data_IF_864609651399
#
_entry.id   IF_864609651399
#
_cell.length_a   1.000
_cell.length_b   1.000
_cell.length_c   1.000
_cell.angle_alpha   90.00
_cell.angle_beta   90.00
_cell.angle_gamma   90.00
#
_symmetry.space_group_name_H-M   'P 1'
#
loop_
_entity.id
_entity.type
_entity.pdbx_description
1 polymer ?
#
# COMPACT_ATOMS: atom_id res chain seq x y z
N UNK A 1 -9.69 3.31 16.59
CA UNK A 1 -8.84 4.11 15.38
C UNK A 1 -7.78 3.35 14.82
N UNK A 2 -7.81 3.32 13.96
CA UNK A 2 -6.68 2.54 12.87
C UNK A 2 -5.01 2.55 13.35
N UNK A 3 -4.21 1.95 13.83
CA UNK A 3 -3.29 2.71 13.76
C UNK A 3 -2.19 2.62 12.67
N UNK A 4 -2.35 4.04 12.00
CA UNK A 4 -1.53 4.26 11.19
C UNK A 4 -0.29 4.78 10.87
N UNK A 5 0.40 3.97 10.28
CA UNK A 5 1.98 5.37 10.08
C UNK A 5 1.92 6.30 9.50
N UNK A 6 2.84 7.16 9.98
CA UNK A 6 3.11 8.17 8.79
C UNK A 6 3.54 7.51 7.23
N UNK A 7 3.68 8.60 6.08
CA UNK A 7 3.96 8.57 4.89
C UNK A 7 5.95 7.99 4.74
N UNK A 8 5.97 6.99 4.84
CA UNK A 8 7.33 6.61 4.72
C UNK A 8 8.02 6.59 3.19
N UNK A 9 9.18 6.88 2.64
CA UNK A 9 9.65 6.91 1.26
C UNK A 9 9.69 4.95 1.20
N UNK A 10 9.78 4.43 -0.44
CA UNK A 10 9.74 3.01 -0.87
C UNK A 10 11.33 3.28 -0.81
N UNK A 11 12.15 2.40 0.19
CA UNK A 11 13.61 2.03 0.26
C UNK A 11 13.78 0.88 0.77
N UNK A 12 14.85 0.28 0.66
CA UNK A 12 15.30 -0.97 1.81
C UNK A 12 15.61 -0.83 2.82
N UNK A 13 15.92 0.40 3.63
CA UNK A 13 16.31 0.38 4.95
C UNK A 13 14.60 0.51 5.19
N UNK A 14 13.87 0.80 4.80
CA UNK A 14 12.43 1.31 4.99
C UNK A 14 11.99 0.44 5.94
N UNK A 15 12.33 -1.03 5.49
CA UNK A 15 11.87 -2.23 6.25
C UNK A 15 12.27 -2.41 7.84
N UNK A 16 13.33 -2.14 8.49
CA UNK A 16 13.18 -2.13 9.95
C UNK A 16 12.12 -1.29 10.29
N UNK A 17 12.06 -0.35 9.79
CA UNK A 17 10.64 0.78 10.28
C UNK A 17 9.47 -0.19 10.20
N UNK A 18 9.14 -0.79 9.68
CA UNK A 18 7.97 -1.87 9.61
C UNK A 18 7.68 -3.30 10.83
N UNK A 19 6.73 -3.09 11.17
CA UNK A 19 6.27 -3.96 12.15
C UNK A 19 6.06 -5.62 11.80
N UNK A 20 6.25 -6.64 12.61
CA UNK A 20 5.69 -8.01 12.13
C UNK A 20 4.46 -8.47 12.67
N UNK A 21 3.19 -7.33 11.86
CA UNK A 21 2.10 -7.57 12.25
C UNK A 21 1.13 -7.43 11.53
N UNK A 22 0.15 -7.99 10.97
CA UNK A 22 -1.03 -7.99 10.43
C UNK A 22 -1.56 -6.81 10.12
N UNK A 23 -2.08 -6.36 9.02
CA UNK A 23 -2.33 -5.01 8.10
C UNK A 23 -2.49 -5.07 6.89
N UNK A 24 -2.61 -3.71 6.44
CA UNK A 24 -2.59 -3.18 5.20
C UNK A 24 -1.37 -2.59 4.87
N UNK A 25 -0.91 -2.57 3.50
CA UNK A 25 0.09 -1.61 2.90
C UNK A 25 -1.09 -0.87 1.90
N UNK A 26 -0.71 0.73 2.37
CA UNK A 26 -1.12 1.64 0.97
C UNK A 26 0.04 1.88 0.39
N UNK A 27 0.06 1.90 -0.76
CA UNK A 27 1.10 2.64 -1.75
C UNK A 27 0.72 3.74 -2.36
N UNK A 28 1.77 4.90 -2.61
CA UNK A 28 1.52 6.07 -2.97
C UNK A 28 2.41 6.78 -3.49
N UNK A 29 1.72 7.44 -4.80
CA UNK A 29 2.62 8.49 -5.77
C UNK A 29 3.25 9.07 -4.96
N UNK A 30 4.65 9.82 -5.82
CA UNK A 30 5.61 11.07 -5.89
C UNK A 30 4.06 11.95 -5.20
N UNK A 31 4.56 13.07 -4.17
CA UNK A 31 4.04 14.30 -3.83
C UNK A 31 4.46 15.28 -4.89
N UNK A 32 3.31 15.75 -5.55
CA UNK A 32 3.66 16.93 -6.60
C UNK A 32 3.19 17.69 -5.84
N UNK A 33 4.22 19.15 -6.01
CA UNK A 33 3.83 20.35 -5.57
C UNK A 33 2.44 20.88 -5.60
N UNK A 34 1.79 20.98 -4.30
CA UNK A 34 0.50 21.12 -4.05
C UNK A 34 -0.89 20.43 -4.18
N UNK A 35 0.29 19.00 -4.40
CA UNK A 35 -1.57 18.02 -4.52
C UNK A 35 -1.18 17.40 -3.70
N UNK A 36 -2.27 16.32 -3.49
CA UNK A 36 -2.29 14.81 -1.89
C UNK A 36 -1.47 14.05 -2.79
N UNK A 37 -1.11 13.03 -1.91
CA UNK A 37 -0.30 11.75 -2.10
C UNK A 37 -1.62 11.34 -2.75
N UNK A 38 -1.55 10.19 -4.18
CA UNK A 38 -2.64 9.44 -4.86
C UNK A 38 -2.16 8.39 -4.31
N UNK A 39 -3.43 7.65 -3.88
CA UNK A 39 -3.46 6.07 -3.67
C UNK A 39 -3.15 5.57 -5.11
N UNK A 40 -1.98 4.38 -4.92
CA UNK A 40 -1.76 3.45 -6.44
C UNK A 40 -1.95 2.19 -6.07
N UNK A 41 -1.69 1.76 -5.23
CA UNK A 41 -1.98 0.66 -4.42
C UNK A 41 -2.68 0.39 -3.13
N UNK A 42 -3.18 -0.99 -2.79
CA UNK A 42 -3.54 -1.28 -1.57
C UNK A 42 -3.88 -2.84 -1.58
N UNK A 43 -3.03 -3.27 -0.27
CA UNK A 43 -3.03 -4.50 -0.33
C UNK A 43 -3.00 -5.31 1.45
N UNK A 44 -4.16 -6.23 1.78
CA UNK A 44 -3.58 -6.86 3.27
C UNK A 44 -2.64 -7.51 3.01
N UNK A 45 -2.16 -7.56 4.59
CA UNK A 45 -0.76 -8.44 4.11
C UNK A 45 -0.86 -9.22 5.80
N UNK A 46 -0.64 -10.92 5.68
CA UNK A 46 -0.40 -11.03 7.11
C UNK A 46 0.84 -11.07 8.31
N UNK A 47 1.62 -10.17 7.21
CA UNK A 47 3.09 -10.24 7.75
C UNK A 47 3.73 -8.84 7.22
N UNK A 48 3.33 -7.36 7.60
CA UNK A 48 4.12 -5.91 7.07
C UNK A 48 5.16 -6.40 6.55
N UNK A 49 6.02 -6.52 7.41
CA UNK A 49 7.77 -6.56 7.39
C UNK A 49 7.49 -7.34 6.07
N UNK A 50 7.63 -8.99 6.32
CA UNK A 50 7.77 -10.09 5.11
C UNK A 50 7.32 -9.23 4.25
N UNK A 51 5.90 -9.10 3.64
CA UNK A 51 5.07 -8.63 2.67
C UNK A 51 6.25 -7.56 2.03
N UNK A 52 7.05 -6.26 3.17
CA UNK A 52 7.55 -5.54 2.44
C UNK A 52 9.15 -5.72 1.58
N UNK A 53 9.20 -7.07 2.29
CA UNK A 53 10.80 -7.68 1.79
C UNK A 53 10.21 -8.26 0.13
N UNK A 54 9.05 -9.00 -0.06
CA UNK A 54 9.22 -9.79 -1.21
C UNK A 54 8.98 -8.38 -1.87
N UNK A 55 8.75 -7.11 -2.14
CA UNK A 55 8.40 -6.22 -3.01
C UNK A 55 10.32 -5.35 -3.16
N UNK A 56 10.99 -5.71 -1.96
CA UNK A 56 12.00 -4.85 -1.77
C UNK A 56 12.78 -6.35 -3.10
N UNK A 57 12.40 -7.66 -2.80
CA UNK A 57 13.39 -8.74 -3.73
C UNK A 57 12.73 -8.95 -4.93
N UNK A 58 11.97 -7.95 -5.41
CA UNK A 58 11.47 -7.89 -7.02
C UNK A 58 9.90 -8.19 -7.15
N UNK A 59 9.29 -9.36 -6.17
CA UNK A 59 7.78 -8.83 -6.55
C UNK A 59 7.52 -8.02 -6.78
N UNK A 60 6.44 -7.99 -8.05
CA UNK A 60 5.57 -6.60 -8.61
C UNK A 60 5.84 -5.68 -8.91
N UNK A 61 7.03 -5.58 -9.67
CA UNK A 61 7.82 -4.94 -10.35
C UNK A 61 7.26 -3.42 -10.83
N UNK A 62 6.34 -3.63 -11.65
CA UNK A 62 5.30 -2.30 -11.78
C UNK A 62 4.83 -2.13 -11.10
N UNK A 63 4.65 -2.23 -9.90
CA UNK A 63 4.12 -1.86 -8.17
C UNK A 63 5.68 -0.53 -8.45
N UNK A 64 6.80 -1.44 -8.15
CA UNK A 64 8.00 -0.60 -7.91
C UNK A 64 7.99 0.63 -8.01
N UNK A 65 7.91 0.38 -9.79
CA UNK A 65 8.09 1.84 -10.84
C UNK A 65 7.47 3.12 -10.56
N UNK A 66 5.99 3.08 -9.57
CA UNK A 66 4.96 3.87 -9.43
C UNK A 66 4.87 4.46 -7.90
N UNK A 67 5.45 3.26 -7.07
CA UNK A 67 5.24 3.52 -5.36
C UNK A 67 6.78 4.09 -5.70
N UNK A 68 6.53 5.43 -5.09
CA UNK A 68 7.51 6.17 -3.99
C UNK A 68 7.46 6.73 -2.83
N UNK A 69 6.38 6.51 -2.34
CA UNK A 69 5.78 6.04 -0.96
C UNK A 69 4.80 5.37 -0.52
N UNK A 70 4.91 4.98 0.82
CA UNK A 70 3.80 4.02 1.10
C UNK A 70 3.71 4.64 2.83
N UNK A 71 2.24 4.01 3.01
CA UNK A 71 1.68 3.68 4.80
C UNK A 71 1.53 2.41 4.57
N UNK A 72 1.21 2.16 6.12
CA UNK A 72 0.88 0.89 6.52
C UNK A 72 0.19 0.95 8.01
N UNK A 73 -1.50 0.21 8.01
CA UNK A 73 -2.40 0.38 8.76
C UNK A 73 -1.93 -1.02 9.61
N UNK A 74 -2.02 -1.59 10.85
CA UNK A 74 -1.76 -2.19 11.62
C UNK A 74 -3.40 -2.55 12.36
N UNK A 75 -3.75 -3.50 11.70
CA UNK A 75 -5.11 -3.99 12.25
C UNK A 75 -5.43 -5.54 11.81
N UNK A 76 -5.11 -6.12 13.47
CA UNK A 76 -5.70 -7.61 13.49
C UNK A 76 -6.53 -8.51 12.82
N UNK A 77 -7.98 -7.49 13.36
CA UNK A 77 -9.33 -7.80 13.14
C UNK A 77 -9.45 -7.89 11.65
N UNK A 78 -10.08 -9.02 11.39
CA UNK A 78 -10.08 -9.08 9.56
C UNK A 78 -11.81 -8.16 9.23
N UNK A 79 -12.34 -8.16 10.07
CA UNK A 79 -13.94 -7.37 9.29
C UNK A 79 -13.38 -6.14 9.66
N UNK A 80 -12.45 -5.36 10.32
CA UNK A 80 -11.78 -3.84 10.55
C UNK A 80 -11.01 -3.63 9.40
N UNK A 81 -10.31 -4.43 9.26
CA UNK A 81 -9.14 -4.32 7.66
C UNK A 81 -10.14 -4.44 6.63
N UNK A 82 -10.74 -5.07 6.20
CA UNK A 82 -11.85 -5.39 5.23
C UNK A 82 -12.30 -4.25 4.83
N UNK A 83 -13.21 -3.49 5.78
CA UNK A 83 -13.52 -2.20 5.99
C UNK A 83 -12.84 -1.15 5.42
N UNK A 84 -11.84 -1.07 6.42
CA UNK A 84 -10.56 -0.43 5.73
C UNK A 84 -10.08 -0.57 4.60
N UNK A 85 -9.76 -1.62 3.71
CA UNK A 85 -9.31 -1.70 2.74
C UNK A 85 -10.41 -0.99 1.99
N UNK A 86 -11.75 -1.23 2.01
CA UNK A 86 -13.00 -0.94 1.05
C UNK A 86 -12.60 0.42 1.16
N UNK A 87 -13.09 1.03 1.92
CA UNK A 87 -12.92 2.60 1.89
C UNK A 87 -12.07 3.20 1.51
N UNK A 88 -10.35 2.32 1.29
CA UNK A 88 -9.36 2.99 0.59
C UNK A 88 -9.44 2.17 -0.76
N UNK A 89 -10.24 1.77 -1.39
CA UNK A 89 -10.11 1.20 -2.66
C UNK A 89 -11.49 2.13 -3.12
N UNK A 90 -12.70 2.91 -2.54
CA UNK A 90 -13.57 3.40 -2.77
C UNK A 90 -13.27 5.07 -2.70
N UNK A 91 -12.49 5.31 -1.88
CA UNK A 91 -11.89 6.72 -2.05
C UNK A 91 -10.82 7.21 -2.90
N UNK A 92 -10.17 6.08 -2.73
CA UNK A 92 -8.39 6.44 -3.66
C UNK A 92 -8.83 6.28 -4.96
N UNK A 93 -9.90 5.24 -5.43
CA UNK A 93 -10.00 4.45 -6.85
C UNK A 93 -8.09 4.16 -6.82
N UNK A 94 -7.52 2.96 -6.51
CA UNK A 94 -5.89 2.97 -6.54
C UNK A 94 -6.23 2.52 -8.22
N UNK A 95 -4.96 2.93 -9.07
CA UNK A 95 -5.45 2.36 -10.23
C UNK A 95 -4.56 1.42 -10.63
N UNK A 96 -3.70 0.79 -9.69
CA UNK A 96 -2.98 -0.36 -9.77
C UNK A 96 -3.92 -1.67 -9.11
N UNK A 97 -4.60 -1.21 -8.33
CA UNK A 97 -6.00 -2.57 -7.75
C UNK A 97 -6.88 -2.63 -9.16
N UNK A 98 -7.04 -1.74 -9.87
CA UNK A 98 -8.34 -1.40 -10.48
C UNK A 98 -8.14 -2.61 -12.15
N UNK A 99 -6.34 -2.16 -11.99
CA UNK A 99 -5.97 -3.18 -13.33
C UNK A 99 -5.58 -4.78 -12.50
N UNK A 100 -5.06 -4.88 -12.02
CA UNK A 100 -5.19 -5.98 -11.15
C UNK A 100 -6.50 -7.14 -11.09
N UNK A 101 -7.66 -6.34 -11.09
CA UNK A 101 -8.78 -6.80 -10.92
C UNK A 101 -9.68 -6.87 -12.03
N UNK A 102 -9.10 -6.43 -13.37
CA UNK A 102 -9.21 -6.75 -14.46
C UNK A 102 -10.38 -5.70 -14.87
N UNK A 103 -10.37 -4.26 -14.06
CA UNK A 103 -11.44 -3.56 -14.88
C UNK A 103 -11.06 -2.49 -15.50
N UNK A 104 -9.78 -2.22 -15.59
CA UNK A 104 -8.95 -1.53 -16.35
C UNK A 104 -8.23 -2.29 -17.00
N UNK A 105 -7.96 -2.11 -18.81
CA UNK A 105 -6.98 -3.05 -19.57
C UNK A 105 -6.08 -1.39 -19.71
N UNK A 106 -4.68 -1.69 -19.43
CA UNK A 106 -3.63 -0.79 -20.02
C UNK A 106 -3.91 -0.71 -21.30
N UNK A 107 -3.99 0.15 -22.41
CA UNK A 107 -4.12 -0.07 -23.44
C UNK A 107 -2.34 0.56 -24.31
#
# INVERSE_FOLDING_TARGET
MADWSRVLPFTPESAELIPEEIGIFVFLTKQLDNQMYKVIYVEQASNLRARYLDYVHGEEPYLLEHAVNYRYVVEPNQEARDAEEKLILTEGAPTLNLIRSGTISLN
#
